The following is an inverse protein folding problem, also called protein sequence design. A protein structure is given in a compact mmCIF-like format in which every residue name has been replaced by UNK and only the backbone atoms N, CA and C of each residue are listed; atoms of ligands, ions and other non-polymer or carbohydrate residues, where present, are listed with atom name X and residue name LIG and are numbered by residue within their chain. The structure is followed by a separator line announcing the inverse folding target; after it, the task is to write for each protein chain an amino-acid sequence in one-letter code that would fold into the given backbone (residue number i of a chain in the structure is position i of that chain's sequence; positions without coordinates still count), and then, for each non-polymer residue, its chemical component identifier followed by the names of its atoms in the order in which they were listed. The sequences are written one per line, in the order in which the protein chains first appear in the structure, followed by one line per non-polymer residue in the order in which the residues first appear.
data_IF_130726776987
#
_entry.id   IF_130726776987
#
_cell.length_a   1.000
_cell.length_b   1.000
_cell.length_c   1.000
_cell.angle_alpha   90.00
_cell.angle_beta   90.00
_cell.angle_gamma   90.00
#
_symmetry.space_group_name_H-M   'P 1'
#
loop_
_entity.id
_entity.type
_entity.pdbx_description
1 polymer ?
#
# COMPACT_ATOMS: atom_id res chain seq x y z
N UNK A 1 -10.89 7.35 7.05
CA UNK A 1 -10.22 8.44 7.27
C UNK A 1 -8.22 7.73 6.11
N UNK A 2 -7.92 8.88 5.69
CA UNK A 2 -6.70 8.88 5.40
C UNK A 2 -5.44 9.20 6.03
N UNK A 3 -4.33 8.53 5.47
CA UNK A 3 -2.91 9.04 6.25
C UNK A 3 -2.06 8.99 5.09
N UNK A 4 -1.69 10.27 5.66
CA UNK A 4 -0.60 10.73 4.37
C UNK A 4 0.65 10.71 5.38
N UNK A 5 1.99 10.01 4.59
CA UNK A 5 2.98 9.84 5.02
C UNK A 5 3.98 10.48 4.26
N UNK A 6 5.36 10.59 4.63
CA UNK A 6 6.64 11.43 3.94
C UNK A 6 7.82 10.24 3.94
N UNK A 7 7.61 9.55 2.79
CA UNK A 7 9.05 8.67 2.54
C UNK A 7 10.26 9.20 1.73
N UNK A 8 11.20 8.56 1.39
CA UNK A 8 12.16 8.83 0.91
C UNK A 8 11.96 9.48 -0.99
N UNK A 9 11.75 11.10 -0.80
CA UNK A 9 11.54 11.60 -1.85
C UNK A 9 10.35 12.06 -2.20
N UNK A 10 9.34 10.96 -1.72
CA UNK A 10 7.71 10.90 -2.15
C UNK A 10 6.78 11.85 -1.05
N UNK A 11 5.73 12.22 -1.07
CA UNK A 11 4.69 12.25 0.17
C UNK A 11 3.51 11.58 -0.46
N UNK A 12 2.92 10.19 -0.16
CA UNK A 12 2.09 9.48 -0.57
C UNK A 12 0.68 9.43 0.45
N UNK A 13 -0.41 9.74 -0.11
CA UNK A 13 -1.46 9.55 0.90
C UNK A 13 -2.59 8.86 0.40
N UNK A 14 -3.06 8.14 1.36
CA UNK A 14 -4.06 7.08 0.68
C UNK A 14 -5.47 6.48 2.20
N UNK A 15 -5.66 5.52 1.83
CA UNK A 15 -6.24 5.06 3.68
C UNK A 15 -5.77 3.68 3.65
N UNK A 16 -5.53 3.63 5.07
CA UNK A 16 -4.93 1.72 5.54
C UNK A 16 -6.46 0.65 5.33
N UNK A 17 -5.15 -0.17 4.48
CA UNK A 17 -6.37 -1.07 4.54
C UNK A 17 -5.35 -2.38 5.74
N UNK A 18 -6.25 -3.17 6.33
CA UNK A 18 -5.71 -4.40 6.74
C UNK A 18 -4.81 -5.00 5.83
N UNK A 19 -4.06 -5.76 6.39
CA UNK A 19 -3.11 -6.60 4.90
C UNK A 19 -3.41 -7.86 4.43
N UNK A 20 -4.63 -8.24 5.32
CA UNK A 20 -5.14 -9.83 4.91
C UNK A 20 -5.74 -9.27 3.29
N UNK A 21 -6.80 -7.88 4.14
CA UNK A 21 -7.57 -7.33 2.43
C UNK A 21 -6.87 -6.78 1.45
N UNK A 22 -5.76 -6.06 1.65
CA UNK A 22 -4.70 -5.65 0.79
C UNK A 22 -4.28 -6.69 0.28
N UNK A 23 -3.77 -7.64 0.31
CA UNK A 23 -3.31 -9.44 -0.01
C UNK A 23 -4.10 -9.61 -1.32
N UNK A 24 -5.52 -9.92 -0.42
CA UNK A 24 -6.65 -9.99 -1.35
C UNK A 24 -6.73 -9.20 -2.53
N UNK A 25 -7.19 -7.59 -2.52
CA UNK A 25 -7.19 -7.05 -4.11
C UNK A 25 -6.19 -7.15 -4.64
N UNK A 26 -4.58 -7.44 -4.08
CA UNK A 26 -3.62 -7.85 -4.94
C UNK A 26 -3.70 -8.99 -5.86
N UNK A 27 -4.00 -10.23 -5.13
CA UNK A 27 -4.38 -11.08 -5.79
C UNK A 27 -5.31 -11.37 -6.52
N UNK A 28 -6.41 -10.60 -6.54
CA UNK A 28 -7.51 -10.77 -7.61
C UNK A 28 -6.89 -9.49 -8.52
N UNK A 29 -6.07 -8.55 -8.76
CA UNK A 29 -5.66 -7.54 -9.47
C UNK A 29 -4.45 -8.19 -10.66
N UNK A 30 -3.99 -9.52 -9.58
CA UNK A 30 -2.68 -10.08 -10.40
C UNK A 30 -3.39 -11.81 -11.33
N UNK A 31 -4.68 -12.02 -10.86
CA UNK A 31 -5.35 -12.90 -11.15
C UNK A 31 -6.04 -12.72 -13.04
N UNK A 32 -6.13 -11.58 -12.93
CA UNK A 32 -6.74 -11.14 -14.45
C UNK A 32 -5.63 -10.62 -15.36
N UNK A 33 -4.69 -10.58 -14.99
CA UNK A 33 -3.09 -10.44 -15.48
C UNK A 33 -2.60 -11.81 -16.92
N UNK A 34 -2.44 -12.18 -17.84
CA UNK A 34 -2.16 -12.43 -18.57
C UNK A 34 -0.36 -13.29 -18.28
N UNK A 35 -0.19 -12.11 -18.04
CA UNK A 35 1.27 -12.38 -17.46
C UNK A 35 1.70 -12.68 -16.09
N UNK A 36 0.85 -11.77 -15.72
CA UNK A 36 1.44 -12.18 -14.00
C UNK A 36 0.29 -12.85 -12.87
N UNK A 37 -0.41 -13.52 -13.61
CA UNK A 37 -1.45 -14.49 -13.06
C UNK A 37 -1.51 -15.63 -12.33
N UNK A 38 -0.15 -16.20 -12.69
CA UNK A 38 0.64 -17.61 -12.05
C UNK A 38 0.76 -16.86 -10.33
N UNK A 39 1.06 -15.61 -10.42
CA UNK A 39 1.96 -15.33 -9.03
C UNK A 39 0.48 -14.81 -8.33
N UNK A 40 -0.42 -14.82 -8.73
CA UNK A 40 -1.56 -14.51 -7.54
C UNK A 40 -2.00 -15.47 -6.44
N UNK A 41 -1.76 -16.44 -6.48
CA UNK A 41 -1.92 -17.06 -5.35
C UNK A 41 -0.85 -17.25 -4.49
N UNK A 42 0.20 -16.51 -4.29
CA UNK A 42 1.14 -16.14 -3.59
C UNK A 42 0.34 -14.71 -2.30
N UNK A 43 -0.88 -14.52 -2.88
CA UNK A 43 -1.25 -13.45 -2.10
C UNK A 43 -2.62 -13.77 -2.06
N UNK A 44 -3.34 -14.81 -2.16
CA UNK A 44 -4.52 -15.71 -1.71
C UNK A 44 -4.44 -15.89 -0.06
N UNK A 45 -5.64 -16.49 -0.37
CA UNK A 45 -6.03 -16.73 1.72
C UNK A 45 -5.19 -17.99 2.49
N UNK A 46 -4.46 -19.13 1.09
CA UNK A 46 -3.97 -20.07 2.07
C UNK A 46 -2.65 -19.70 2.07
N UNK A 47 -2.02 -18.55 1.52
CA UNK A 47 -0.76 -18.42 1.77
C UNK A 47 -0.53 -17.02 2.82
N UNK A 48 -1.51 -16.28 3.20
CA UNK A 48 -2.04 -15.66 4.38
C UNK A 48 -1.96 -16.40 5.49
N UNK A 49 -2.74 -17.26 5.47
CA UNK A 49 -2.50 -18.46 7.21
C UNK A 49 -1.23 -19.24 7.31
N UNK A 50 -0.54 -19.34 5.93
CA UNK A 50 1.08 -19.82 6.57
C UNK A 50 1.87 -18.76 6.43
N UNK A 51 1.48 -17.17 6.70
CA UNK A 51 2.30 -16.15 6.62
C UNK A 51 1.77 -15.01 7.71
N UNK A 52 0.65 -15.38 8.87
CA UNK A 52 -0.10 -14.41 9.74
C UNK A 52 1.09 -14.59 10.36
N UNK A 53 1.70 -13.77 10.59
CA UNK A 53 2.63 -12.99 11.82
C UNK A 53 1.54 -12.98 13.31
N UNK A 54 2.93 -13.56 14.17
CA UNK A 54 1.58 -14.01 15.38
C UNK A 54 1.06 -12.20 15.92
N UNK A 55 -0.42 -12.88 16.68
CA UNK A 55 -1.00 -11.72 16.80
C UNK A 55 -0.21 -10.50 17.26
N UNK A 56 1.00 -11.10 18.03
CA UNK A 56 1.46 -10.13 19.32
C UNK A 56 2.61 -9.39 18.47
N UNK A 57 2.95 -9.55 16.64
CA UNK A 57 4.24 -8.74 16.36
C UNK A 57 3.84 -7.25 15.42
N UNK A 58 4.76 -6.50 16.36
CA UNK A 58 4.40 -5.30 15.84
C UNK A 58 4.33 -5.51 14.08
N UNK A 59 3.09 -4.55 13.44
CA UNK A 59 3.24 -4.31 11.84
C UNK A 59 4.69 -3.49 11.68
N UNK A 60 5.38 -4.46 10.42
CA UNK A 60 6.66 -3.94 9.75
C UNK A 60 5.76 -2.82 8.80
N UNK A 61 4.92 -2.52 8.21
CA UNK A 61 4.61 -2.38 6.83
C UNK A 61 3.45 -1.71 6.86
N UNK A 62 2.54 -0.83 6.47
CA UNK A 62 1.84 0.21 5.98
C UNK A 62 1.42 -0.22 4.56
N UNK A 63 -0.21 -0.75 4.68
CA UNK A 63 -0.80 -1.28 3.35
C UNK A 63 -2.11 -0.24 3.50
N UNK A 64 -1.79 0.68 2.19
CA UNK A 64 -2.54 1.73 1.56
C UNK A 64 -3.29 1.27 0.04
N UNK A 65 -4.34 1.25 0.68
CA UNK A 65 -5.29 1.69 -1.34
C UNK A 65 -6.02 2.61 -1.42
N UNK A 66 -6.31 2.68 -2.68
CA UNK A 66 -6.59 4.17 -3.20
C UNK A 66 -6.11 5.30 -3.04
N UNK A 67 -4.31 4.55 -3.11
CA UNK A 67 -2.97 5.56 -2.38
C UNK A 67 -2.96 6.76 -3.91
N UNK A 68 -2.44 8.01 -3.57
CA UNK A 68 -1.97 9.17 -4.88
C UNK A 68 -0.46 9.23 -4.18
N UNK A 69 0.02 9.83 -5.34
CA UNK A 69 1.61 10.87 -4.44
C UNK A 69 1.30 12.14 -5.04
N UNK A 70 1.67 13.26 -3.79
CA UNK A 70 1.07 14.12 -3.93
C UNK A 70 2.53 14.90 -4.59
N UNK A 71 3.61 14.68 -3.81
CA UNK A 71 4.91 14.95 -4.39
C UNK A 71 6.00 13.72 -4.61
N UNK A 72 7.05 13.88 -5.49
CA UNK A 72 7.43 13.01 -5.67
C UNK A 72 8.18 12.45 -7.23
N UNK A 73 9.81 12.02 -7.03
CA UNK A 73 9.92 12.20 -8.79
C UNK A 73 9.29 11.02 -9.88
N UNK A 74 9.32 11.10 -11.04
CA UNK A 74 8.39 10.59 -11.87
C UNK A 74 8.65 9.28 -11.79
N UNK A 75 7.54 8.54 -11.72
CA UNK A 75 7.00 7.17 -12.43
C UNK A 75 6.18 6.39 -11.72
N UNK A 76 5.11 7.47 -10.87
CA UNK A 76 3.70 6.19 -10.12
C UNK A 76 2.82 6.40 -11.10
N UNK A 77 1.74 5.62 -10.49
CA UNK A 77 0.59 5.70 -11.79
C UNK A 77 -0.23 7.03 -11.04
N UNK A 78 -0.73 7.52 -11.98
CA UNK A 78 -1.72 9.03 -11.05
C UNK A 78 -3.09 8.23 -10.84
N UNK A 79 -3.51 6.81 -11.12
CA UNK A 79 -4.83 6.25 -10.84
C UNK A 79 -4.15 5.95 -9.53
N UNK A 80 -4.82 5.76 -8.26
CA UNK A 80 -4.46 5.56 -7.01
C UNK A 80 -4.98 4.16 -6.75
N UNK A 81 -3.15 3.53 -6.47
CA UNK A 81 -2.87 2.33 -6.55
C UNK A 81 -3.11 1.73 -5.23
N UNK A 82 -2.29 0.40 -5.00
CA UNK A 82 -2.27 -0.30 -3.70
C UNK A 82 -0.34 -0.40 -3.39
N UNK A 83 -0.42 0.26 -2.38
CA UNK A 83 0.82 0.64 -1.70
C UNK A 83 1.28 -0.43 -0.23
N UNK A 84 2.47 -0.99 -0.59
CA UNK A 84 3.32 -1.16 0.81
C UNK A 84 4.64 -0.57 1.00
N UNK A 85 4.17 0.11 1.97
CA UNK A 85 5.63 0.80 2.57
C UNK A 85 5.83 0.48 3.99
N UNK A 86 7.06 0.18 4.34
CA UNK A 86 8.00 0.10 4.89
C UNK A 86 7.69 0.97 6.31
N UNK A 87 7.22 1.03 7.61
CA UNK A 87 7.62 1.46 8.79
C UNK A 87 8.35 2.35 9.17
N UNK A 88 9.43 1.42 8.95
CA UNK A 88 11.08 2.27 9.20
C UNK A 88 11.67 3.22 8.06
N UNK A 89 11.07 3.10 7.00
CA UNK A 89 11.37 4.29 6.31
C UNK A 89 10.27 5.81 5.97
N UNK A 90 9.30 5.47 6.97
CA UNK A 90 8.56 6.86 7.48
C UNK A 90 9.36 7.58 7.98
N UNK A 91 9.47 8.77 7.94
CA UNK A 91 10.25 10.19 8.04
C UNK A 91 9.39 10.94 8.50
N UNK A 92 7.89 10.92 8.32
CA UNK A 92 6.77 11.92 8.99
C UNK A 92 5.95 11.44 8.56
N UNK A 93 4.38 11.58 9.16
CA UNK A 93 3.16 11.08 8.69
C UNK A 93 2.17 12.31 9.67
N UNK A 94 0.94 11.98 9.39
CA UNK A 94 -0.41 13.00 9.63
C UNK A 94 -1.82 12.48 9.05
N UNK A 95 -2.49 12.34 9.45
CA UNK A 95 -3.82 12.27 9.90
C UNK A 95 -5.03 12.74 8.92
N UNK A 96 -5.77 12.81 7.97
CA UNK A 96 -6.08 13.20 7.14
C UNK A 96 -5.80 13.49 5.51
N UNK A 97 -6.50 14.34 4.71
CA UNK A 97 -6.60 14.22 2.94
C UNK A 97 -5.74 15.56 3.79
N UNK A 98 -4.37 15.66 2.83
CA UNK A 98 -3.60 16.67 2.47
C UNK A 98 -3.51 16.82 1.15
N UNK A 99 -4.00 17.98 0.69
CA UNK A 99 -4.17 18.67 -0.64
C UNK A 99 -2.35 19.82 -0.49
N UNK A 100 -2.35 19.65 -1.86
CA UNK A 100 -1.06 20.82 -2.40
C UNK A 100 -1.72 21.51 -3.77
N UNK A 101 -1.70 22.96 -3.21
CA UNK A 101 -2.23 23.92 -4.26
C UNK A 101 -0.75 24.82 -5.46
N UNK A 102 -0.59 24.78 -6.14
CA UNK A 102 0.58 25.73 -6.64
C UNK A 102 -0.42 26.79 -6.56
N UNK A 103 -0.33 27.80 -6.48
CA UNK A 103 -1.16 29.29 -5.99
C UNK A 103 -0.67 29.85 -7.33
#
# INVERSE_FOLDING_TARGET
MSLTVVVQGAVITGRLAPEVVWRERVAEVLEDSERLGPFSAVFGPAAANARSSHPDEPPTHLHFHVARILQGSFGIPETGGMYRIAIGDVNAWTVGDFSYSDG
#
